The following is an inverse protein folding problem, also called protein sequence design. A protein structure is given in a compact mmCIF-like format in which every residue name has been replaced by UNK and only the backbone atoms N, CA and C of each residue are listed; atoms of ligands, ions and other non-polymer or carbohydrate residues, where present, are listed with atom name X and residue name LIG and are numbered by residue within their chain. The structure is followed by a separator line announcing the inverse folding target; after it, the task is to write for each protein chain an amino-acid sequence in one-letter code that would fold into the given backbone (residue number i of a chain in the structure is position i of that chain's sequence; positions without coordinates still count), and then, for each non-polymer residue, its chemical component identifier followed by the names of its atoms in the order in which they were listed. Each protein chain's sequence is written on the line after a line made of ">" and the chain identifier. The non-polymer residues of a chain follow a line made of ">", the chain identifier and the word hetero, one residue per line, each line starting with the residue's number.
data_IF_115098940888
#
_entry.id   IF_115098940888
#
_cell.length_a   1.000
_cell.length_b   1.000
_cell.length_c   1.000
_cell.angle_alpha   90.00
_cell.angle_beta   90.00
_cell.angle_gamma   90.00
#
_symmetry.space_group_name_H-M   'P 1'
#
loop_
_entity.id
_entity.type
_entity.pdbx_description
1 polymer ?
#
# COMPACT_ATOMS: atom_id res chain seq x y z
N UNK A 1 10.62 8.88 -16.16
CA UNK A 1 10.16 7.37 -15.63
C UNK A 1 8.62 7.64 -14.18
N UNK A 2 8.59 6.12 -14.25
CA UNK A 2 7.48 6.23 -13.13
C UNK A 2 7.60 6.50 -12.10
N UNK A 3 7.12 6.74 -10.90
CA UNK A 3 7.06 6.52 -9.26
C UNK A 3 5.97 6.09 -8.70
N UNK A 4 5.72 4.80 -8.10
CA UNK A 4 4.39 4.22 -7.74
C UNK A 4 3.98 5.21 -6.25
N UNK A 5 3.03 5.50 -6.26
CA UNK A 5 2.36 6.61 -4.95
C UNK A 5 1.45 5.74 -4.46
N UNK A 6 0.92 4.92 -4.86
CA UNK A 6 -0.24 4.14 -3.89
C UNK A 6 -1.30 2.68 -4.89
N UNK A 7 -0.74 1.57 -4.39
CA UNK A 7 -1.58 0.78 -5.47
C UNK A 7 -3.05 0.47 -4.61
N UNK A 8 -4.15 0.19 -5.64
CA UNK A 8 -5.77 -0.43 -5.03
C UNK A 8 -5.45 -1.66 -4.72
N UNK A 9 -5.66 -1.73 -3.55
CA UNK A 9 -5.20 -3.30 -3.44
C UNK A 9 -6.33 -4.18 -2.83
N UNK A 10 -6.23 -5.58 -2.68
CA UNK A 10 -7.50 -6.43 -2.73
C UNK A 10 -7.40 -6.90 -1.68
N UNK A 11 -8.38 -7.81 -1.02
CA UNK A 11 -8.42 -8.09 0.42
C UNK A 11 -7.34 -9.51 0.53
N UNK A 12 -6.74 -9.71 1.45
CA UNK A 12 -5.48 -10.45 2.02
C UNK A 12 -6.48 -11.55 2.94
N UNK A 13 -6.60 -12.82 2.68
CA UNK A 13 -6.85 -13.46 4.02
C UNK A 13 -5.57 -13.94 5.08
N UNK A 14 -4.57 -13.43 5.34
CA UNK A 14 -3.86 -13.33 6.17
C UNK A 14 -3.54 -11.73 6.90
N UNK A 15 -4.01 -10.80 6.15
CA UNK A 15 -4.83 -9.44 6.78
C UNK A 15 -6.08 -8.80 6.97
N UNK A 16 -6.64 -8.56 6.14
CA UNK A 16 -8.47 -8.25 6.20
C UNK A 16 -9.00 -8.62 5.12
N UNK A 17 -9.98 -9.50 5.59
CA UNK A 17 -11.21 -9.88 4.27
C UNK A 17 -12.94 -9.09 4.47
N UNK A 18 -12.15 -8.05 5.34
CA UNK A 18 -13.59 -7.31 4.99
C UNK A 18 -13.63 -6.50 3.51
N UNK A 19 -14.03 -7.08 2.88
CA UNK A 19 -14.01 -6.41 0.91
C UNK A 19 -14.69 -5.24 0.79
N UNK A 20 -15.69 -4.62 1.70
CA UNK A 20 -15.79 -3.27 1.63
C UNK A 20 -15.34 -2.34 2.13
N UNK A 21 -14.01 -2.45 2.42
CA UNK A 21 -13.10 -1.62 2.79
C UNK A 21 -11.88 -1.20 2.22
N UNK A 22 -11.97 -2.52 0.63
CA UNK A 22 -11.07 -2.37 -0.25
C UNK A 22 -12.30 -2.32 -1.57
N UNK A 23 -13.00 -2.38 -1.87
CA UNK A 23 -14.04 -2.15 -3.26
C UNK A 23 -15.52 -2.55 -2.81
N UNK A 24 -16.51 -2.07 -3.53
CA UNK A 24 -17.92 -2.08 -3.89
C UNK A 24 -18.10 -2.73 -4.97
N UNK A 25 -18.53 -4.04 -5.08
CA UNK A 25 -19.34 -4.06 -6.26
C UNK A 25 -20.62 -4.84 -6.24
N UNK A 26 -20.92 -5.05 -8.06
CA UNK A 26 -22.72 -5.01 -8.37
C UNK A 26 -22.50 -6.63 -8.46
N UNK A 27 -22.81 -7.64 -8.08
CA UNK A 27 -22.82 -8.38 -8.51
C UNK A 27 -21.32 -9.64 -8.89
N UNK A 28 -20.45 -8.57 -8.62
CA UNK A 28 -19.02 -9.23 -8.74
C UNK A 28 -18.43 -10.17 -7.39
N UNK A 29 -17.42 -11.01 -7.45
CA UNK A 29 -16.75 -12.09 -7.18
C UNK A 29 -15.46 -11.86 -7.02
N UNK A 30 -14.75 -11.51 -5.72
CA UNK A 30 -13.40 -11.75 -5.42
C UNK A 30 -13.00 -13.33 -4.90
N UNK A 31 -11.56 -13.74 -5.98
CA UNK A 31 -11.26 -15.01 -5.66
C UNK A 31 -9.71 -14.73 -5.22
N UNK A 32 -9.82 -15.14 -3.46
CA UNK A 32 -8.40 -14.52 -2.83
C UNK A 32 -7.58 -16.06 -3.18
N UNK A 33 -7.23 -16.78 -4.10
CA UNK A 33 -6.59 -17.47 -4.67
C UNK A 33 -5.72 -16.92 -5.50
N UNK A 34 -6.29 -16.47 -6.42
CA UNK A 34 -5.94 -16.03 -7.50
C UNK A 34 -5.62 -14.10 -7.63
N UNK A 35 -6.27 -13.75 -6.17
CA UNK A 35 -6.42 -12.30 -5.66
C UNK A 35 -6.77 -11.37 -6.90
N UNK A 36 -7.58 -11.44 -7.48
CA UNK A 36 -8.50 -10.50 -8.62
C UNK A 36 -9.61 -10.71 -8.61
N UNK A 37 -10.65 -9.39 -8.74
CA UNK A 37 -12.14 -9.49 -8.94
C UNK A 37 -12.57 -9.78 -10.22
N UNK A 38 -13.58 -10.80 -9.69
CA UNK A 38 -14.72 -11.17 -11.22
C UNK A 38 -15.75 -9.96 -11.43
N UNK A 39 -15.37 -9.12 -12.52
CA UNK A 39 -16.87 -8.11 -12.92
C UNK A 39 -17.69 -8.88 -13.77
N UNK A 40 -18.99 -9.45 -13.73
CA UNK A 40 -20.01 -10.05 -14.65
C UNK A 40 -19.88 -8.81 -15.55
N UNK A 41 -20.39 -8.89 -17.06
CA UNK A 41 -20.44 -8.27 -18.03
C UNK A 41 -21.78 -7.17 -17.52
N UNK A 42 -22.01 -6.02 -17.84
CA UNK A 42 -22.65 -4.65 -17.36
C UNK A 42 -22.74 -4.40 -15.71
N UNK A 43 -21.78 -4.94 -15.17
CA UNK A 43 -21.65 -4.60 -13.58
C UNK A 43 -20.40 -3.49 -13.69
N UNK A 44 -20.51 -3.32 -12.27
CA UNK A 44 -19.80 -1.77 -11.74
C UNK A 44 -19.12 -2.11 -10.31
N UNK A 45 -17.38 -2.19 -10.84
CA UNK A 45 -16.74 -1.83 -9.39
C UNK A 45 -16.21 -0.83 -9.33
N UNK A 46 -16.37 -0.67 -7.67
CA UNK A 46 -15.85 0.71 -7.32
C UNK A 46 -14.77 0.81 -6.09
N UNK A 47 -14.27 1.18 -6.00
CA UNK A 47 -12.59 1.82 -5.13
C UNK A 47 -12.68 2.96 -4.54
N UNK A 48 -14.06 3.85 -4.40
CA UNK A 48 -13.95 4.85 -3.23
C UNK A 48 -14.47 3.80 -1.75
N UNK A 49 -13.41 3.59 -1.70
CA UNK A 49 -13.13 2.93 -0.29
C UNK A 49 -12.13 3.22 0.60
N UNK A 50 -11.91 2.70 1.61
CA UNK A 50 -11.41 3.33 2.93
C UNK A 50 -9.41 3.07 2.48
N UNK A 51 -9.60 1.78 1.86
CA UNK A 51 -7.79 1.85 1.22
C UNK A 51 -7.48 2.26 0.30
N UNK A 52 -8.69 2.35 -0.79
CA UNK A 52 -8.15 2.38 -2.24
C UNK A 52 -8.30 4.19 -2.34
N UNK A 53 -9.40 4.73 -1.58
CA UNK A 53 -9.25 6.35 -2.37
C UNK A 53 -7.82 6.92 -1.89
N UNK A 54 -7.74 8.07 -3.20
CA UNK A 54 -6.44 8.63 -3.45
C UNK A 54 -6.82 9.64 -2.85
N UNK A 55 -6.05 9.84 -1.41
CA UNK A 55 -6.36 11.19 -0.77
C UNK A 55 -5.55 12.04 -1.17
N UNK A 56 -5.76 13.05 -2.04
CA UNK A 56 -5.63 14.20 -3.01
C UNK A 56 -5.15 15.60 -1.81
N UNK A 57 -5.27 15.48 -1.03
CA UNK A 57 -5.35 16.62 0.30
C UNK A 57 -3.73 16.35 0.91
N UNK A 58 -3.78 15.19 1.05
CA UNK A 58 -2.32 14.65 1.95
C UNK A 58 -1.33 14.87 0.55
N UNK A 59 -1.45 14.59 0.00
CA UNK A 59 -0.45 14.50 -1.08
C UNK A 59 -0.07 16.00 -1.39
N UNK A 60 -1.02 16.57 -1.60
CA UNK A 60 -0.85 18.54 -1.80
C UNK A 60 -0.19 18.87 -0.45
N UNK A 61 -0.40 18.34 0.44
CA UNK A 61 -0.20 19.21 2.09
C UNK A 61 1.27 18.86 2.15
N UNK A 62 1.88 17.64 2.07
CA UNK A 62 3.15 17.18 2.46
C UNK A 62 4.12 16.51 1.37
N UNK A 63 3.27 17.06 0.36
CA UNK A 63 4.42 16.46 -0.89
C UNK A 63 4.35 17.62 -1.89
N UNK A 64 5.68 17.56 -2.86
CA UNK A 64 5.44 18.35 -3.95
C UNK A 64 4.70 17.87 -5.06
N UNK A 65 3.75 16.99 -4.71
CA UNK A 65 3.35 16.38 -6.02
C UNK A 65 2.37 17.17 -7.18
N UNK A 66 2.94 17.14 -8.26
CA UNK A 66 2.17 18.25 -9.10
C UNK A 66 1.24 17.03 -10.72
N UNK A 67 2.20 15.76 -10.60
CA UNK A 67 1.58 14.64 -11.56
C UNK A 67 1.26 13.67 -10.66
N UNK A 68 -0.14 13.06 -11.28
CA UNK A 68 -1.00 11.77 -11.08
C UNK A 68 -0.70 11.29 -12.47
N UNK A 69 -0.77 10.46 -12.51
CA UNK A 69 -0.88 9.03 -13.49
C UNK A 69 -1.64 7.94 -13.06
N UNK A 70 -3.07 6.91 -13.20
CA UNK A 70 -2.72 5.80 -13.24
C UNK A 70 -3.04 4.42 -14.13
N UNK A 71 -2.36 3.81 -13.19
CA UNK A 71 -2.47 2.53 -14.66
C UNK A 71 -2.89 1.64 -13.95
N UNK A 72 -3.74 0.62 -14.80
CA UNK A 72 -4.48 0.01 -15.17
C UNK A 72 -4.26 -1.55 -15.34
N UNK A 73 -4.58 -3.34 -14.73
CA UNK A 73 -4.41 -4.01 -14.64
C UNK A 73 -5.97 -4.53 -14.96
N UNK A 74 -6.48 -4.71 -16.17
CA UNK A 74 -7.71 -5.33 -15.98
C UNK A 74 -7.54 -6.05 -17.55
N UNK A 75 -8.41 -7.34 -17.35
CA UNK A 75 -8.74 -8.50 -18.26
C UNK A 75 -10.50 -7.90 -19.20
N UNK A 76 -10.56 -7.56 -20.27
CA UNK A 76 -11.82 -7.57 -20.51
C UNK A 76 -12.22 -6.19 -21.51
N UNK A 77 -13.29 -5.80 -21.55
CA UNK A 77 -13.45 -4.24 -22.45
C UNK A 77 -14.88 -3.54 -21.45
N UNK A 78 -14.26 -2.31 -21.16
CA UNK A 78 -15.82 -1.65 -20.50
C UNK A 78 -14.88 -0.27 -20.45
N UNK A 79 -15.46 0.73 -19.21
CA UNK A 79 -15.11 1.77 -18.90
C UNK A 79 -14.42 2.02 -17.69
N UNK A 80 -13.55 2.88 -17.82
CA UNK A 80 -12.68 3.59 -16.16
C UNK A 80 -13.12 4.74 -16.30
N UNK A 81 -13.73 4.98 -15.02
CA UNK A 81 -14.01 6.40 -14.81
C UNK A 81 -13.05 6.62 -13.44
N UNK A 82 -12.42 7.75 -13.42
CA UNK A 82 -11.74 8.25 -12.37
C UNK A 82 -12.56 9.89 -11.74
N UNK A 83 -12.74 9.63 -10.60
CA UNK A 83 -13.76 10.10 -9.91
C UNK A 83 -12.81 11.08 -8.66
N UNK A 84 -13.47 12.31 -8.63
CA UNK A 84 -13.64 13.53 -7.50
C UNK A 84 -14.33 13.29 -6.34
N UNK A 85 -14.00 12.97 -5.26
CA UNK A 85 -15.15 13.79 -4.02
C UNK A 85 -15.07 14.64 -3.28
N UNK A 86 -15.63 15.64 -3.10
CA UNK A 86 -15.19 16.87 -2.20
C UNK A 86 -16.61 16.71 -1.29
N UNK A 87 -16.64 17.19 0.16
CA UNK A 87 -17.93 17.63 0.70
C UNK A 87 -19.22 17.12 0.08
N UNK A 88 -19.12 15.73 -0.22
CA UNK A 88 -20.10 15.06 -0.65
C UNK A 88 -20.37 15.27 -2.63
N UNK A 89 -19.91 16.06 -3.11
CA UNK A 89 -19.86 16.14 -4.50
C UNK A 89 -19.12 15.69 -5.15
N UNK A 90 -19.37 14.82 -6.16
CA UNK A 90 -18.46 13.86 -6.99
C UNK A 90 -18.44 14.57 -8.40
N UNK A 91 -17.33 14.22 -9.19
CA UNK A 91 -17.20 14.93 -9.98
C UNK A 91 -15.85 13.85 -10.87
N UNK A 92 -16.37 13.60 -12.17
CA UNK A 92 -15.86 12.95 -13.04
C UNK A 92 -14.07 13.77 -13.76
N UNK A 93 -13.05 13.18 -13.31
CA UNK A 93 -11.93 13.94 -14.22
C UNK A 93 -11.44 13.26 -15.23
N UNK A 94 -11.76 11.91 -15.74
CA UNK A 94 -11.28 11.03 -16.74
C UNK A 94 -12.58 10.23 -16.91
N UNK A 95 -12.77 9.57 -17.64
CA UNK A 95 -12.92 8.57 -18.52
C UNK A 95 -12.76 8.39 -19.54
N UNK A 96 -12.62 6.61 -19.79
CA UNK A 96 -11.72 5.86 -20.72
C UNK A 96 -12.28 5.12 -20.93
N UNK A 97 -12.77 4.55 -22.41
CA UNK A 97 -13.41 3.00 -22.91
C UNK A 97 -11.73 2.45 -22.98
N UNK A 98 -11.40 1.24 -22.44
CA UNK A 98 -10.34 0.23 -22.55
C UNK A 98 -10.81 -0.99 -22.79
N UNK A 99 -10.20 -1.48 -23.69
CA UNK A 99 -9.50 -2.83 -24.26
C UNK A 99 -8.71 -3.65 -23.89
N UNK A 100 -8.76 -4.63 -23.32
CA UNK A 100 -7.72 -5.52 -23.30
C UNK A 100 -7.98 -7.43 -23.49
N UNK A 101 -6.84 -7.94 -24.39
CA UNK A 101 -7.47 -8.73 -24.98
C UNK A 101 -6.45 -9.84 -23.99
N UNK A 102 -6.84 -11.69 -23.80
CA UNK A 102 -6.61 -12.36 -23.07
C UNK A 102 -4.87 -13.16 -23.04
N UNK A 103 -3.94 -12.27 -24.03
CA UNK A 103 -2.92 -12.71 -24.38
C UNK A 103 -1.94 -11.93 -23.17
N UNK A 104 -1.50 -13.00 -22.35
CA UNK A 104 -0.71 -12.13 -21.53
C UNK A 104 1.17 -12.73 -21.97
N UNK A 105 1.24 -11.68 -22.48
CA UNK A 105 3.07 -11.34 -22.55
C UNK A 105 3.15 -10.06 -22.94
N UNK A 106 2.30 -8.94 -22.81
CA UNK A 106 2.49 -7.53 -22.88
C UNK A 106 1.33 -6.91 -21.78
N UNK A 107 1.81 -6.72 -20.66
CA UNK A 107 1.21 -6.28 -19.53
C UNK A 107 0.80 -4.26 -20.42
N UNK A 108 -0.54 -4.35 -21.12
CA UNK A 108 -0.50 -3.05 -21.40
C UNK A 108 -1.03 -1.81 -20.47
N UNK A 109 0.09 -1.71 -19.69
CA UNK A 109 -0.33 -0.76 -18.73
C UNK A 109 -0.47 0.79 -19.54
N UNK A 110 -2.02 0.67 -19.25
CA UNK A 110 -2.09 2.33 -20.31
C UNK A 110 -2.35 3.21 -19.16
N UNK A 111 -1.27 4.25 -19.08
CA UNK A 111 -1.29 5.08 -18.09
C UNK A 111 -1.95 6.55 -18.83
N UNK A 112 -2.84 6.87 -17.85
CA UNK A 112 -3.73 8.01 -18.26
C UNK A 112 -3.51 9.36 -16.72
N UNK A 113 -3.08 10.23 -17.53
CA UNK A 113 -2.72 11.13 -16.56
C UNK A 113 -4.48 11.96 -16.60
N UNK A 114 -4.19 11.93 -14.80
CA UNK A 114 -4.98 12.85 -14.41
C UNK A 114 -4.81 14.29 -14.05
N UNK A 115 -5.84 15.18 -14.40
CA UNK A 115 -5.27 16.70 -14.19
C UNK A 115 -5.95 16.86 -12.70
N UNK A 116 -4.21 17.04 -11.66
CA UNK A 116 -4.94 17.50 -10.05
C UNK A 116 -4.42 19.12 -9.66
N UNK A 117 -4.15 19.33 -10.99
CA UNK A 117 -4.07 21.21 -10.64
C UNK A 117 -4.82 22.18 -10.59
N UNK A 118 -6.16 21.46 -10.46
CA UNK A 118 -7.06 22.72 -9.83
C UNK A 118 -8.04 21.58 -8.35
N UNK A 119 -7.49 20.49 -7.81
CA UNK A 119 -7.39 19.82 -7.03
C UNK A 119 -6.82 19.89 -5.71
N UNK A 120 -7.23 20.52 -4.28
CA UNK A 120 -6.32 21.08 -3.31
C UNK A 120 -6.67 19.60 -1.99
N UNK A 121 -8.12 19.64 -2.51
CA UNK A 121 -8.87 19.06 -1.59
C UNK A 121 -9.97 17.10 -1.51
N UNK A 122 -10.53 16.89 -0.83
CA UNK A 122 -11.27 15.51 -1.27
C UNK A 122 -10.31 14.06 -1.40
N UNK A 123 -11.13 13.01 -2.38
CA UNK A 123 -9.98 12.23 -2.72
C UNK A 123 -10.48 11.86 -3.98
N UNK A 124 -9.67 10.93 -4.13
CA UNK A 124 -9.74 10.41 -6.17
C UNK A 124 -9.72 9.12 -6.33
N UNK A 125 -11.02 8.58 -6.85
CA UNK A 125 -11.06 6.97 -6.85
C UNK A 125 -11.05 6.68 -8.34
N UNK A 126 -11.06 5.40 -8.49
CA UNK A 126 -11.37 4.52 -9.90
C UNK A 126 -13.00 4.02 -9.61
N UNK A 127 -13.19 3.79 -10.88
CA UNK A 127 -14.24 2.50 -11.29
C UNK A 127 -14.35 2.15 -12.58
N UNK A 128 -14.23 0.36 -12.38
CA UNK A 128 -14.62 -0.10 -13.70
C UNK A 128 -16.26 -0.52 -13.84
N UNK A 129 -16.56 0.03 -15.59
CA UNK A 129 -17.91 -0.61 -15.96
C UNK A 129 -17.86 -1.37 -17.10
N UNK A 130 -17.79 -2.86 -16.60
CA UNK A 130 -17.72 -3.61 -17.80
C UNK A 130 -19.03 -3.56 -18.93
N UNK A 131 -18.17 -4.27 -20.02
CA UNK A 131 -19.14 -4.28 -21.22
C UNK A 131 -19.28 -5.59 -21.45
N UNK A 132 -17.94 -6.40 -20.76
CA UNK A 132 -18.02 -8.30 -21.06
C UNK A 132 -17.63 -8.27 -19.20
N UNK A 133 -17.58 -10.25 -19.15
CA UNK A 133 -17.18 -10.37 -17.93
C UNK A 133 -15.36 -10.18 -18.01
N UNK A 134 -14.97 -9.47 -16.98
CA UNK A 134 -13.61 -9.20 -16.92
C UNK A 134 -13.18 -9.37 -15.72
N UNK A 135 -11.70 -9.47 -15.86
CA UNK A 135 -11.04 -9.78 -14.43
C UNK A 135 -10.00 -8.45 -14.07
N UNK A 136 -10.48 -8.01 -13.04
CA UNK A 136 -9.57 -6.86 -12.26
C UNK A 136 -8.33 -7.78 -11.39
N UNK A 137 -7.12 -7.02 -12.35
CA UNK A 137 -6.15 -7.52 -11.24
C UNK A 137 -5.52 -6.20 -10.29
N UNK A 138 -5.60 -4.90 -10.60
CA UNK A 138 -5.62 -3.81 -10.06
C UNK A 138 -5.16 -2.44 -10.37
N UNK A 139 -4.71 -1.61 -9.75
CA UNK A 139 -5.16 -0.33 -10.50
C UNK A 139 -3.90 0.44 -9.46
N UNK A 140 -2.96 1.34 -10.56
CA UNK A 140 -1.69 1.63 -9.46
C UNK A 140 -1.85 3.36 -9.84
N UNK A 141 -1.75 4.40 -9.06
CA UNK A 141 -1.76 5.82 -8.82
C UNK A 141 -0.07 6.09 -8.70
N UNK A 142 0.38 6.76 -10.04
CA UNK A 142 1.96 6.77 -10.04
C UNK A 142 2.30 8.18 -10.29
N UNK A 143 3.23 9.10 -9.91
CA UNK A 143 3.77 10.23 -10.80
C UNK A 143 4.93 10.14 -11.86
N UNK A 144 5.29 11.08 -12.20
CA UNK A 144 6.45 11.16 -12.80
C UNK A 144 7.59 12.36 -12.03
N UNK A 145 6.69 12.62 -10.68
CA UNK A 145 7.82 13.84 -10.72
C UNK A 145 8.50 13.36 -9.44
N UNK A 146 10.38 13.98 -8.94
CA UNK A 146 10.84 13.52 -8.78
C UNK A 146 10.88 12.95 -6.94
N UNK A 147 10.80 11.58 -6.78
CA UNK A 147 10.83 11.05 -5.88
C UNK A 147 12.07 10.43 -4.73
N UNK A 148 12.77 11.19 -4.30
CA UNK A 148 13.79 10.93 -3.21
C UNK A 148 13.70 9.82 -2.62
N UNK A 149 14.88 8.52 -2.89
CA UNK A 149 15.09 7.42 -1.97
C UNK A 149 15.40 7.59 -0.62
N UNK A 150 15.11 7.04 0.24
CA UNK A 150 14.50 6.86 1.78
C UNK A 150 14.86 5.88 1.91
N UNK A 151 16.12 5.49 2.87
CA UNK A 151 15.58 4.32 4.31
C UNK A 151 14.90 4.87 5.36
N UNK A 152 14.44 3.53 6.07
CA UNK A 152 13.58 3.85 7.39
C UNK A 152 14.09 2.70 8.24
N UNK A 153 13.89 2.61 9.45
CA UNK A 153 14.21 1.69 10.54
C UNK A 153 12.97 1.31 10.97
N UNK A 154 12.45 0.30 11.28
CA UNK A 154 11.18 0.16 11.86
C UNK A 154 11.52 -0.27 13.01
N UNK A 155 10.69 0.22 14.24
CA UNK A 155 10.28 -0.10 15.57
C UNK A 155 9.89 -0.31 15.83
N UNK A 156 9.84 -2.02 17.05
CA UNK A 156 8.77 -2.22 17.93
C UNK A 156 9.50 -2.42 19.17
N UNK A 157 8.78 -2.02 20.30
CA UNK A 157 9.18 -2.41 21.58
C UNK A 157 8.06 -3.44 21.88
N UNK A 158 8.95 -4.85 22.60
CA UNK A 158 7.79 -5.52 23.04
C UNK A 158 7.86 -6.04 24.76
N UNK A 159 7.39 -6.76 25.07
CA UNK A 159 7.75 -7.29 26.51
C UNK A 159 6.20 -8.26 27.05
N UNK A 160 7.27 -9.72 27.25
CA UNK A 160 6.92 -10.59 27.55
C UNK A 160 5.86 -11.52 26.22
N UNK A 161 5.47 -10.91 25.09
CA UNK A 161 5.00 -11.32 23.65
C UNK A 161 5.62 -12.09 23.06
N UNK A 162 6.18 -12.93 23.48
CA UNK A 162 7.17 -13.66 22.57
C UNK A 162 6.92 -14.25 20.80
N UNK A 163 5.85 -14.71 21.31
CA UNK A 163 4.74 -15.42 20.14
C UNK A 163 4.18 -14.51 19.02
N UNK A 164 3.38 -13.19 19.45
CA UNK A 164 3.28 -12.45 18.54
C UNK A 164 4.28 -11.52 18.04
N UNK A 165 5.76 -10.92 18.89
CA UNK A 165 6.96 -10.40 18.05
C UNK A 165 7.53 -11.48 17.30
N UNK A 166 7.50 -12.83 17.31
CA UNK A 166 7.99 -13.65 16.52
C UNK A 166 7.26 -13.66 15.10
N UNK A 167 5.61 -13.85 15.42
CA UNK A 167 5.17 -13.65 14.30
C UNK A 167 5.01 -12.46 12.89
N UNK A 168 5.01 -11.41 13.92
CA UNK A 168 5.34 -10.27 13.30
C UNK A 168 6.58 -10.16 12.46
N UNK A 169 7.94 -10.54 13.29
CA UNK A 169 9.08 -10.49 12.42
C UNK A 169 9.02 -11.48 11.33
N UNK A 170 8.21 -12.35 11.54
CA UNK A 170 8.67 -13.42 10.16
C UNK A 170 7.57 -12.86 9.20
N UNK A 171 6.86 -12.05 9.88
CA UNK A 171 5.69 -11.03 8.56
C UNK A 171 6.28 -10.55 7.83
N UNK A 172 6.94 -9.48 8.35
CA UNK A 172 8.04 -8.23 8.32
C UNK A 172 9.43 -8.56 7.48
N UNK A 173 9.54 -9.49 7.55
CA UNK A 173 11.04 -10.46 6.84
C UNK A 173 10.48 -10.86 5.55
N UNK A 174 9.51 -11.84 5.62
CA UNK A 174 8.98 -12.19 4.73
C UNK A 174 8.98 -11.46 3.30
N UNK A 175 7.32 -9.93 4.00
CA UNK A 175 6.79 -9.22 3.22
C UNK A 175 7.53 -8.25 3.13
N UNK A 176 8.58 -7.71 3.75
CA UNK A 176 9.56 -6.86 3.14
C UNK A 176 10.99 -6.85 3.15
N UNK A 177 11.41 -7.09 3.90
CA UNK A 177 12.86 -7.20 4.23
C UNK A 177 13.45 -8.22 3.62
N UNK A 178 13.23 -9.09 2.40
CA UNK A 178 13.58 -10.40 1.67
C UNK A 178 13.23 -9.96 0.35
N UNK A 179 12.56 -8.97 0.11
CA UNK A 179 11.89 -8.20 -1.40
C UNK A 179 13.49 -7.15 -1.74
N UNK A 180 13.48 -7.49 -2.92
CA UNK A 180 14.42 -6.73 -3.56
C UNK A 180 14.19 -5.08 -3.73
N UNK A 181 13.60 -4.74 -3.66
CA UNK A 181 12.78 -3.13 -3.51
C UNK A 181 12.73 -2.04 -2.72
N UNK A 182 13.18 -3.39 -1.42
CA UNK A 182 13.12 -3.03 0.04
C UNK A 182 13.93 -3.43 0.98
N UNK A 183 14.62 -4.32 0.35
CA UNK A 183 15.93 -5.15 1.42
C UNK A 183 17.03 -4.15 2.25
N UNK A 184 17.57 -3.77 1.15
CA UNK A 184 18.54 -2.39 1.43
C UNK A 184 17.77 -1.43 2.28
N UNK A 185 16.49 -1.18 1.88
CA UNK A 185 15.81 0.66 2.36
C UNK A 185 15.37 0.10 3.46
N UNK A 186 14.89 -0.88 4.61
CA UNK A 186 14.54 -1.25 5.73
C UNK A 186 15.13 -2.03 7.01
N UNK A 187 14.93 -1.57 7.83
CA UNK A 187 15.37 -2.21 8.65
C UNK A 187 14.13 -2.34 10.02
N UNK A 188 14.32 -4.05 10.67
CA UNK A 188 13.41 -3.64 11.82
C UNK A 188 14.66 -3.93 13.29
N UNK A 189 14.17 -3.19 14.25
CA UNK A 189 14.94 -3.15 15.20
C UNK A 189 13.64 -3.67 17.00
N UNK A 190 13.82 -4.90 16.96
CA UNK A 190 12.90 -5.18 18.32
C UNK A 190 13.63 -4.55 19.46
N UNK A 191 13.02 -3.91 20.20
CA UNK A 191 13.44 -3.67 22.03
C UNK A 191 12.82 -4.70 22.76
N UNK A 192 13.28 -5.67 23.35
CA UNK A 192 12.48 -6.54 24.27
C UNK A 192 12.82 -5.94 25.59
N UNK A 193 11.98 -5.65 26.06
CA UNK A 193 11.64 -5.04 27.83
C UNK A 193 11.26 -6.38 28.48
N UNK A 194 11.02 -7.60 28.29
CA UNK A 194 11.04 -8.52 28.92
C UNK A 194 11.89 -9.72 29.04
N UNK A 195 11.62 -10.81 29.28
CA UNK A 195 12.26 -11.85 28.87
C UNK A 195 12.86 -12.18 28.16
N UNK A 196 13.96 -12.49 27.66
CA UNK A 196 15.23 -12.51 26.45
C UNK A 196 14.46 -13.28 25.60
N UNK A 197 14.78 -12.87 24.13
CA UNK A 197 14.43 -13.64 23.01
C UNK A 197 15.97 -13.51 22.70
N UNK A 198 15.48 -15.02 21.88
CA UNK A 198 16.84 -15.49 21.53
C UNK A 198 16.34 -15.84 19.67
N UNK A 199 16.59 -14.45 18.80
CA UNK A 199 16.48 -14.50 17.63
C UNK A 199 17.82 -13.70 16.95
N UNK A 200 18.00 -14.75 16.01
CA UNK A 200 19.11 -14.57 15.54
C UNK A 200 18.94 -13.18 14.46
N UNK A 201 20.26 -12.22 15.10
CA UNK A 201 20.02 -10.74 13.92
C UNK A 201 20.87 -10.75 12.64
N UNK A 202 20.58 -10.80 11.82
CA UNK A 202 20.04 -10.49 10.24
C UNK A 202 19.31 -10.53 9.24
N UNK A 203 19.83 -10.04 7.80
CA UNK A 203 18.47 -9.53 6.78
C UNK A 203 18.20 -8.37 7.18
N UNK A 204 18.35 -6.84 7.90
CA UNK A 204 18.08 -6.19 8.38
C UNK A 204 17.44 -6.21 9.60
N UNK A 205 17.24 -7.32 10.33
CA UNK A 205 16.75 -7.55 11.84
C UNK A 205 17.31 -7.06 13.07
N UNK A 206 17.07 -7.00 13.84
CA UNK A 206 18.10 -6.76 15.15
C UNK A 206 17.12 -6.88 16.28
N UNK A 207 17.31 -7.22 17.09
CA UNK A 207 16.70 -7.64 18.42
C UNK A 207 17.76 -7.18 19.40
N UNK A 208 16.99 -6.46 20.40
CA UNK A 208 17.68 -5.95 21.42
C UNK A 208 17.16 -6.42 23.12
N UNK A 209 18.11 -6.73 23.63
CA UNK A 209 17.00 -7.53 25.25
C UNK A 209 17.49 -5.92 26.13
N UNK A 210 16.17 -5.82 26.39
CA UNK A 210 16.67 -4.27 27.03
C UNK A 210 16.00 -4.10 28.88
N UNK A 211 16.23 -3.52 29.43
CA UNK A 211 16.04 -3.17 30.94
C UNK A 211 14.05 -3.21 30.33
N UNK A 212 13.42 -3.44 31.51
CA UNK A 212 12.37 -2.68 31.45
C UNK A 212 11.94 -1.67 31.90
N UNK A 213 11.96 -0.82 30.98
CA UNK A 213 12.00 1.11 31.41
C UNK A 213 10.40 1.23 30.74
N UNK A 214 9.85 0.45 30.93
CA UNK A 214 8.08 0.53 30.48
C UNK A 214 8.33 0.51 28.19
N UNK A 215 7.65 1.25 28.08
CA UNK A 215 6.98 1.50 26.59
C UNK A 215 7.86 3.16 25.82
N UNK A 216 7.90 3.61 26.46
CA UNK A 216 8.61 5.33 26.17
C UNK A 216 10.03 4.60 26.56
N UNK A 217 10.87 3.98 27.50
CA UNK A 217 12.16 3.51 27.53
C UNK A 217 12.37 2.77 25.91
N UNK A 218 11.61 1.82 25.85
CA UNK A 218 12.03 0.86 24.61
C UNK A 218 11.80 1.22 23.54
N UNK A 219 10.79 2.41 23.24
CA UNK A 219 10.95 2.87 22.20
C UNK A 219 11.74 4.09 22.13
N UNK A 220 12.33 4.58 23.36
CA UNK A 220 13.47 5.54 23.10
C UNK A 220 15.02 5.42 23.21
N UNK A 221 15.27 3.79 23.10
CA UNK A 221 15.93 2.84 23.10
C UNK A 221 16.24 2.29 21.60
N UNK A 222 14.82 2.25 20.48
CA UNK A 222 14.88 2.01 19.29
C UNK A 222 15.46 2.82 18.36
N UNK A 223 14.59 4.53 18.91
CA UNK A 223 15.63 5.51 18.22
C UNK A 223 16.63 5.70 18.27
N UNK A 224 17.51 5.89 19.53
CA UNK A 224 19.25 5.79 19.52
C UNK A 224 20.15 5.04 18.94
N UNK A 225 19.41 3.44 18.98
CA UNK A 225 19.84 2.01 17.62
C UNK A 225 19.55 2.66 16.82
N UNK A 226 18.29 3.03 16.14
CA UNK A 226 18.29 3.34 14.81
C UNK A 226 19.54 4.55 14.32
N UNK A 227 19.94 5.46 14.86
CA UNK A 227 20.54 6.40 14.83
C UNK A 227 22.25 5.92 14.53
N UNK A 228 22.36 4.98 15.77
CA UNK A 228 23.82 4.76 15.44
C UNK A 228 24.10 3.89 14.55
N UNK A 229 23.19 2.17 13.96
CA UNK A 229 23.58 1.42 12.96
C UNK A 229 23.17 2.15 11.76
N UNK A 230 22.27 3.33 11.38
CA UNK A 230 22.50 3.18 10.41
C UNK A 230 22.21 5.13 9.75
N UNK A 231 22.55 5.57 8.96
CA UNK A 231 22.42 6.60 8.53
C UNK A 231 20.61 7.02 7.96
N UNK A 232 19.90 6.22 8.82
CA UNK A 232 18.06 6.05 8.13
C UNK A 232 17.53 7.69 8.48
N UNK A 233 17.18 8.05 7.17
CA UNK A 233 16.21 8.99 7.30
C UNK A 233 14.92 9.75 7.63
N UNK A 234 14.54 7.97 8.08
CA UNK A 234 13.26 7.93 8.64
C UNK A 234 13.18 7.12 9.61
N UNK A 235 12.02 7.14 10.77
CA UNK A 235 12.18 6.18 11.76
C UNK A 235 10.64 6.10 11.93
N UNK A 236 9.92 4.71 12.05
CA UNK A 236 8.67 4.38 12.14
C UNK A 236 8.40 3.06 13.69
N UNK A 237 7.75 3.95 14.50
CA UNK A 237 7.48 3.13 15.64
C UNK A 237 6.14 2.45 15.44
N UNK A 238 6.45 0.95 15.51
CA UNK A 238 5.07 0.12 15.39
C UNK A 238 4.73 -0.56 16.65
N UNK A 239 3.82 -1.18 16.72
CA UNK A 239 3.28 -2.19 18.11
C UNK A 239 3.14 -3.52 17.24
N UNK A 240 3.46 -4.94 17.73
CA UNK A 240 3.30 -6.08 17.46
C UNK A 240 2.25 -6.53 17.39
#
# INVERSE_FOLDING_TARGET
>A
MYFLLQKVILPNIDLCTEEQLYFRTQGGKYNYTSRNLLVPRHKVAYFDTFFNAFSIKKWKKYTTLTSLFLRVNIIGRGTITVRHKENGVIRVLKQIDFKSSCNISDEIEIEIEIDISKINFGYIYVEWQSDEDSVLNGFEFLTKDHVSKSSMALVITTYNRKEAVTKTINRINKTLLTQSEFKDRFKLIVVNNGEAINHPSGNGIIVINNENLGASGGVKRGFIDSAIINDDKQLRNMDE
#
